data_IF_458228568113
#
_entry.id   IF_458228568113
#
_cell.length_a   1.000
_cell.length_b   1.000
_cell.length_c   1.000
_cell.angle_alpha   90.00
_cell.angle_beta   90.00
_cell.angle_gamma   90.00
#
_symmetry.space_group_name_H-M   'P 1'
#
loop_
_entity.id
_entity.type
_entity.pdbx_description
1 polymer ?
#
# COMPACT_ATOMS: atom_id res chain seq x y z
N UNK A 1 -19.70 -17.60 -1.56
CA UNK A 1 -20.24 -16.39 -1.96
C UNK A 1 -19.28 -15.65 -3.10
N UNK A 2 -19.42 -15.91 -4.38
CA UNK A 2 -18.04 -15.81 -5.15
C UNK A 2 -18.32 -14.01 -5.46
N UNK A 3 -17.86 -13.33 -5.14
CA UNK A 3 -17.71 -11.51 -5.20
C UNK A 3 -16.72 -11.74 -6.70
N UNK A 4 -17.88 -11.75 -7.76
CA UNK A 4 -17.70 -10.78 -9.36
C UNK A 4 -16.74 -9.91 -8.88
N UNK A 5 -15.43 -9.26 -9.70
CA UNK A 5 -14.79 -7.81 -9.55
C UNK A 5 -15.69 -7.27 -10.32
N UNK A 6 -16.60 -6.01 -9.83
CA UNK A 6 -17.35 -5.76 -10.08
C UNK A 6 -16.13 -4.10 -10.65
N UNK A 7 -16.85 -3.86 -12.07
CA UNK A 7 -16.18 -2.62 -12.69
C UNK A 7 -15.93 -1.64 -11.50
N UNK A 8 -17.00 -1.50 -10.94
CA UNK A 8 -17.37 -0.18 -9.76
C UNK A 8 -16.38 -0.17 -8.79
N UNK A 9 -15.17 -1.38 -8.68
CA UNK A 9 -14.30 -1.34 -7.78
C UNK A 9 -12.74 -0.63 -9.03
N UNK A 10 -13.01 -1.03 -10.13
CA UNK A 10 -11.56 -0.31 -10.62
C UNK A 10 -12.56 1.44 -10.91
N UNK A 11 -13.49 1.58 -11.14
CA UNK A 11 -13.61 2.96 -11.17
C UNK A 11 -13.75 3.72 -9.45
N UNK A 12 -13.48 2.89 -8.44
CA UNK A 12 -13.44 3.63 -7.38
C UNK A 12 -12.18 4.08 -6.85
N UNK A 13 -11.20 3.47 -7.43
CA UNK A 13 -9.69 3.66 -7.72
C UNK A 13 -9.27 4.64 -8.06
N UNK A 14 -9.53 4.31 -9.57
CA UNK A 14 -9.55 5.97 -10.36
C UNK A 14 -10.18 6.69 -9.69
N UNK A 15 -11.25 7.17 -9.49
CA UNK A 15 -11.96 8.19 -8.44
C UNK A 15 -10.83 8.79 -7.18
N UNK A 16 -10.95 7.90 -6.40
CA UNK A 16 -9.67 8.13 -5.69
C UNK A 16 -8.23 8.75 -6.19
N UNK A 17 -7.81 7.90 -7.05
CA UNK A 17 -6.46 8.88 -7.29
C UNK A 17 -6.73 10.53 -8.25
N UNK A 18 -7.55 10.19 -8.76
CA UNK A 18 -8.21 11.61 -9.30
C UNK A 18 -8.87 12.44 -8.17
N UNK A 19 -8.73 12.17 -7.21
CA UNK A 19 -9.13 12.97 -5.73
C UNK A 19 -7.85 13.40 -5.46
N UNK A 20 -6.67 12.45 -5.48
CA UNK A 20 -5.35 12.73 -5.05
C UNK A 20 -4.17 13.79 -6.01
N UNK A 21 -4.68 13.74 -7.29
CA UNK A 21 -4.40 14.55 -8.55
C UNK A 21 -4.75 16.45 -8.38
N UNK A 22 -5.76 15.98 -7.84
CA UNK A 22 -6.57 17.34 -7.77
C UNK A 22 -6.08 18.06 -6.18
N UNK A 23 -6.14 17.00 -5.04
CA UNK A 23 -5.67 17.98 -4.13
C UNK A 23 -4.44 18.21 -3.79
N UNK A 24 -3.56 17.80 -4.62
CA UNK A 24 -1.79 18.09 -4.31
C UNK A 24 -2.25 19.71 -4.94
N UNK A 25 -2.50 19.75 -6.26
CA UNK A 25 -2.62 21.05 -7.04
C UNK A 25 -3.33 21.90 -6.11
N UNK A 26 -4.64 21.57 -5.58
CA UNK A 26 -5.07 22.38 -4.56
C UNK A 26 -4.92 23.11 -3.22
N UNK A 27 -4.08 22.09 -2.45
CA UNK A 27 -3.14 22.21 -1.53
C UNK A 27 -1.99 23.39 -2.03
N UNK A 28 -1.18 23.09 -2.94
CA UNK A 28 -0.24 24.06 -3.91
C UNK A 28 -0.54 25.27 -3.92
N UNK A 29 -1.94 25.35 -4.45
CA UNK A 29 -2.53 26.82 -4.34
C UNK A 29 -3.58 27.65 -3.20
N UNK A 30 -3.48 26.99 -2.49
CA UNK A 30 -4.15 27.45 -1.46
C UNK A 30 -3.34 27.59 0.11
N UNK A 31 -1.94 26.64 0.32
CA UNK A 31 -1.55 26.23 1.19
C UNK A 31 -0.06 26.98 1.16
N UNK A 32 0.35 27.05 0.04
CA UNK A 32 1.71 27.06 -0.45
C UNK A 32 2.37 26.65 -0.45
N UNK A 33 1.63 25.20 -0.18
CA UNK A 33 2.29 23.78 -0.02
C UNK A 33 3.77 23.58 -0.89
N UNK A 34 4.93 23.56 -0.30
CA UNK A 34 6.22 22.93 -1.00
C UNK A 34 5.91 21.90 -2.83
N UNK A 35 6.40 23.06 -3.43
CA UNK A 35 6.89 22.06 -4.59
C UNK A 35 6.71 20.31 -4.03
N UNK A 36 7.69 19.96 -4.29
CA UNK A 36 8.08 18.73 -3.68
C UNK A 36 7.25 17.98 -3.22
N UNK A 37 6.37 18.55 -2.21
CA UNK A 37 5.36 17.58 -1.47
C UNK A 37 4.66 18.19 -2.54
N UNK A 38 3.90 18.83 -3.46
CA UNK A 38 2.26 18.90 -3.86
C UNK A 38 2.89 17.66 -5.21
N UNK A 39 4.32 17.73 -5.47
CA UNK A 39 4.17 16.74 -6.89
C UNK A 39 4.07 15.75 -6.12
N UNK A 40 4.80 15.32 -5.47
CA UNK A 40 4.95 13.84 -4.23
C UNK A 40 2.90 13.54 -4.51
N UNK A 41 2.38 14.44 -3.75
CA UNK A 41 0.89 13.82 -3.60
C UNK A 41 0.03 13.52 -4.82
N UNK A 42 0.82 14.24 -6.46
CA UNK A 42 0.26 14.08 -7.62
C UNK A 42 0.61 12.91 -8.11
N UNK A 43 1.76 12.40 -7.77
CA UNK A 43 2.57 11.26 -8.61
C UNK A 43 1.84 10.31 -7.86
N UNK A 44 1.58 10.42 -6.50
CA UNK A 44 0.44 9.06 -5.56
C UNK A 44 -0.89 9.09 -6.74
N UNK A 45 -1.73 10.10 -6.84
CA UNK A 45 -2.62 10.00 -7.41
C UNK A 45 -2.53 9.22 -9.59
N UNK A 46 -1.67 9.79 -10.11
CA UNK A 46 -1.11 9.47 -11.05
C UNK A 46 -1.29 8.11 -11.07
N UNK A 47 -0.15 7.20 -10.04
CA UNK A 47 0.43 6.22 -10.05
C UNK A 47 -0.78 5.11 -9.60
N UNK A 48 -1.65 5.63 -8.93
CA UNK A 48 -3.20 5.06 -8.32
C UNK A 48 -3.73 4.81 -9.81
N UNK A 49 -3.97 5.34 -10.46
CA UNK A 49 -4.69 5.51 -12.19
C UNK A 49 -4.41 4.70 -12.87
N UNK A 50 -2.88 4.61 -12.68
CA UNK A 50 -2.04 3.90 -13.67
C UNK A 50 -2.68 2.46 -13.44
N UNK A 51 -1.89 1.94 -12.35
CA UNK A 51 -2.02 0.85 -11.70
C UNK A 51 -3.35 -0.01 -12.08
N UNK A 52 -4.08 1.07 -11.50
CA UNK A 52 -5.54 1.30 -11.78
C UNK A 52 -6.12 0.53 -13.22
N UNK A 53 -5.58 1.38 -14.04
CA UNK A 53 -6.23 0.98 -15.08
C UNK A 53 -5.91 -0.37 -15.97
N UNK A 54 -4.53 -0.33 -15.50
CA UNK A 54 -3.14 -1.57 -16.29
C UNK A 54 -3.95 -3.00 -15.60
N UNK A 55 -4.75 -2.58 -13.99
CA UNK A 55 -4.93 -4.07 -13.24
C UNK A 55 -6.62 -4.57 -14.26
N UNK A 56 -7.46 -3.32 -14.61
CA UNK A 56 -8.74 -3.02 -15.08
C UNK A 56 -8.32 -4.23 -16.18
N UNK A 57 -7.26 -3.93 -17.55
CA UNK A 57 -6.97 -4.35 -18.68
C UNK A 57 -6.82 -5.88 -18.34
N UNK A 58 -5.83 -5.94 -18.06
CA UNK A 58 -4.95 -7.28 -17.45
C UNK A 58 -6.58 -8.45 -16.89
N UNK A 59 -7.73 -7.99 -15.77
CA UNK A 59 -8.49 -8.88 -15.08
C UNK A 59 -9.51 -9.06 -15.61
N UNK A 60 -9.68 -8.37 -16.66
CA UNK A 60 -10.87 -8.40 -17.40
C UNK A 60 -11.93 -9.57 -17.78
N UNK A 61 -12.98 -10.22 -16.92
CA UNK A 61 -13.64 -11.52 -17.25
C UNK A 61 -12.77 -12.81 -16.27
N UNK A 62 -11.71 -12.46 -15.20
CA UNK A 62 -11.23 -13.48 -14.51
C UNK A 62 -11.88 -13.15 -13.40
N UNK A 63 -12.45 -14.30 -12.63
CA UNK A 63 -13.03 -14.66 -11.50
C UNK A 63 -11.83 -14.61 -10.24
N UNK A 64 -11.62 -13.39 -9.67
CA UNK A 64 -10.42 -13.37 -9.20
C UNK A 64 -10.78 -13.62 -6.97
N UNK A 65 -11.76 -13.87 -6.54
CA UNK A 65 -11.80 -13.59 -5.25
C UNK A 65 -12.31 -15.55 -4.97
N UNK A 66 -11.39 -16.07 -5.28
CA UNK A 66 -11.46 -17.72 -4.62
C UNK A 66 -11.28 -17.47 -3.34
N UNK A 67 -11.88 -18.57 -1.85
CA UNK A 67 -11.43 -18.81 -0.47
C UNK A 67 -9.85 -18.97 -0.01
N UNK A 68 -9.49 -19.33 -1.46
CA UNK A 68 -7.73 -19.45 -1.35
C UNK A 68 -6.90 -17.66 -1.43
N UNK A 69 -7.70 -16.91 -2.19
CA UNK A 69 -7.23 -15.68 -2.69
C UNK A 69 -7.27 -14.62 -1.08
N UNK A 70 -8.45 -15.25 -0.30
CA UNK A 70 -8.62 -14.88 1.10
C UNK A 70 -7.91 -15.23 2.22
N UNK A 71 -7.61 -16.58 2.07
CA UNK A 71 -6.56 -17.32 2.91
C UNK A 71 -5.16 -16.82 2.49
N UNK A 72 -4.76 -16.42 1.64
CA UNK A 72 -3.36 -15.80 1.34
C UNK A 72 -3.05 -14.21 1.71
N UNK A 73 -4.32 -13.48 1.44
CA UNK A 73 -4.34 -12.16 1.98
C UNK A 73 -4.45 -12.05 3.65
N UNK A 74 -4.52 -13.34 4.23
CA UNK A 74 -4.79 -12.81 5.81
C UNK A 74 -3.52 -13.72 6.32
N UNK A 75 -3.04 -14.50 5.80
CA UNK A 75 -1.66 -15.04 6.12
C UNK A 75 -0.52 -13.63 5.81
N UNK A 76 -0.79 -12.93 4.40
CA UNK A 76 0.18 -12.43 4.16
C UNK A 76 0.32 -10.93 4.98
N UNK A 77 -0.55 -10.71 5.87
CA UNK A 77 -1.29 -9.30 6.64
C UNK A 77 -0.66 -10.00 8.00
N UNK A 78 -0.87 -11.66 8.53
CA UNK A 78 0.06 -11.97 9.43
C UNK A 78 1.17 -11.81 9.70
N UNK A 79 1.59 -12.18 8.75
CA UNK A 79 3.58 -12.30 8.41
C UNK A 79 3.83 -11.09 8.43
N UNK A 80 3.30 -10.13 7.79
CA UNK A 80 3.58 -8.61 7.16
C UNK A 80 3.67 -7.52 8.90
N UNK A 81 2.52 -8.17 10.04
CA UNK A 81 2.25 -7.72 11.19
C UNK A 81 3.68 -8.49 12.14
N UNK A 82 3.50 -9.30 12.02
CA UNK A 82 5.17 -9.82 12.74
C UNK A 82 6.49 -9.22 12.42
N UNK A 83 6.99 -9.23 10.96
CA UNK A 83 7.84 -8.45 10.59
C UNK A 83 7.85 -7.17 11.15
N UNK A 84 6.99 -6.20 11.19
CA UNK A 84 6.61 -4.73 12.18
C UNK A 84 6.92 -5.50 13.25
N UNK A 85 6.65 -5.90 14.06
CA UNK A 85 6.90 -6.18 15.65
C UNK A 85 8.59 -6.16 15.48
N UNK A 86 8.70 -7.40 14.84
CA UNK A 86 10.34 -7.49 15.26
C UNK A 86 11.28 -6.00 14.77
N UNK A 87 10.58 -5.25 13.76
CA UNK A 87 11.50 -3.63 13.07
C UNK A 87 11.18 -2.93 14.29
N UNK A 88 9.85 -2.96 15.00
CA UNK A 88 9.66 -1.90 16.09
C UNK A 88 10.75 -2.67 17.85
N UNK A 89 10.83 -3.58 17.72
CA UNK A 89 11.94 -4.09 18.69
C UNK A 89 13.04 -3.32 18.90
N UNK A 90 13.65 -3.79 16.66
CA UNK A 90 14.83 -3.39 16.77
C UNK A 90 15.12 -1.96 16.88
N UNK A 91 14.07 -1.06 16.16
CA UNK A 91 14.10 0.40 16.22
C UNK A 91 13.94 0.96 18.27
N UNK A 92 13.33 0.03 18.93
CA UNK A 92 13.28 0.19 20.52
C UNK A 92 14.91 0.45 20.64
N UNK A 93 15.33 -0.82 20.47
CA UNK A 93 16.57 -1.05 21.17
C UNK A 93 18.05 0.05 20.46
N UNK A 94 17.73 0.21 19.20
CA UNK A 94 18.30 1.44 18.25
C UNK A 94 18.54 2.67 19.44
N UNK A 95 17.21 3.05 20.13
CA UNK A 95 17.14 4.13 20.11
C UNK A 95 17.42 4.19 21.92
N UNK A 96 16.96 2.98 22.25
CA UNK A 96 17.33 2.70 23.87
C UNK A 96 19.06 3.02 24.02
N UNK A 97 20.22 2.16 23.06
CA UNK A 97 21.21 2.30 23.29
C UNK A 97 21.99 3.23 22.58
N UNK A 98 20.89 4.27 22.28
CA UNK A 98 21.30 5.79 21.69
C UNK A 98 22.70 5.59 19.98
N UNK A 99 22.06 4.11 19.48
CA UNK A 99 22.80 4.55 18.12
C UNK A 99 22.76 5.20 17.26
N UNK A 100 21.64 5.53 17.13
CA UNK A 100 20.34 6.43 16.14
C UNK A 100 19.41 7.15 16.47
N UNK A 101 19.65 8.62 16.00
CA UNK A 101 18.71 9.77 16.57
C UNK A 101 17.47 9.77 15.39
N UNK A 102 15.93 9.15 15.85
CA UNK A 102 15.02 9.00 14.59
C UNK A 102 14.15 10.09 15.06
N UNK A 103 13.30 11.13 13.94
CA UNK A 103 12.24 11.53 14.29
C UNK A 103 11.01 10.79 13.99
N UNK A 104 10.04 11.42 15.57
CA UNK A 104 8.68 10.13 15.24
C UNK A 104 8.25 10.38 13.95
N UNK A 105 8.07 11.17 12.79
CA UNK A 105 7.85 11.37 11.48
C UNK A 105 8.83 10.22 10.67
N UNK A 106 9.95 9.96 11.12
CA UNK A 106 10.93 9.06 10.13
C UNK A 106 10.44 7.99 10.86
N UNK A 107 10.41 7.39 12.02
CA UNK A 107 9.49 6.32 12.63
C UNK A 107 8.52 5.97 12.02
N UNK A 108 7.55 7.04 12.04
CA UNK A 108 5.83 6.42 11.38
C UNK A 108 6.57 6.44 9.49
N UNK A 109 7.38 6.58 9.16
CA UNK A 109 7.62 6.47 7.47
C UNK A 109 8.02 4.89 7.48
N UNK A 110 9.11 4.67 8.41
CA UNK A 110 9.69 3.52 8.21
C UNK A 110 8.44 2.61 8.36
N UNK A 111 7.71 3.01 9.71
CA UNK A 111 6.95 1.54 9.73
C UNK A 111 5.57 1.34 8.67
N UNK A 112 5.41 2.69 8.20
CA UNK A 112 4.22 2.82 6.98
C UNK A 112 4.75 2.07 6.01
N UNK A 113 6.19 2.26 5.87
CA UNK A 113 6.82 1.39 4.77
C UNK A 113 7.05 -0.19 4.58
N UNK A 114 7.78 0.08 5.53
CA UNK A 114 7.48 -1.78 6.01
C UNK A 114 6.59 -2.72 6.07
N UNK A 115 5.30 -2.41 6.31
CA UNK A 115 4.13 -2.78 6.64
C UNK A 115 3.79 -3.25 5.22
N UNK A 116 4.15 -1.89 4.43
CA UNK A 116 3.02 -1.61 3.30
C UNK A 116 3.86 -3.29 2.41
N UNK A 117 5.32 -2.53 2.49
CA UNK A 117 6.01 -3.52 1.55
C UNK A 117 6.22 -5.09 1.61
N UNK A 118 6.25 -5.10 2.90
CA UNK A 118 6.16 -6.39 3.50
C UNK A 118 4.88 -7.26 3.20
N UNK A 119 4.01 -6.23 3.48
CA UNK A 119 2.41 -7.13 3.24
C UNK A 119 2.15 -7.41 1.61
N UNK A 120 2.08 -7.04 0.70
CA UNK A 120 2.62 -6.81 -0.85
C UNK A 120 3.52 -8.07 -1.06
N UNK A 121 4.81 -7.82 -0.39
CA UNK A 121 5.85 -9.11 -0.80
C UNK A 121 5.52 -10.63 -0.20
N UNK A 122 5.15 -10.83 0.82
CA UNK A 122 4.54 -11.73 1.65
C UNK A 122 2.90 -12.11 0.44
N UNK A 123 2.10 -11.56 0.26
CA UNK A 123 0.98 -11.83 -0.97
C UNK A 123 1.46 -12.32 -1.92
N UNK A 124 2.64 -11.76 -2.79
CA UNK A 124 3.17 -12.19 -4.31
C UNK A 124 3.74 -13.57 -3.69
N UNK A 125 4.56 -14.02 -2.57
CA UNK A 125 5.44 -14.97 -2.26
C UNK A 125 4.63 -16.24 -2.38
N UNK A 126 3.26 -15.65 -1.15
CA UNK A 126 2.40 -17.41 -0.83
C UNK A 126 1.67 -17.16 -2.11
N UNK A 127 1.31 -16.50 -2.64
CA UNK A 127 0.35 -16.82 -4.55
C UNK A 127 1.68 -17.20 -5.35
N UNK A 128 2.71 -17.38 -5.42
CA UNK A 128 3.24 -18.47 -6.01
C UNK A 128 3.54 -19.97 -5.79
N UNK A 129 3.92 -19.80 -4.37
CA UNK A 129 3.95 -21.04 -3.58
C UNK A 129 3.05 -22.45 -3.71
N UNK A 130 2.04 -22.45 -4.68
CA UNK A 130 0.75 -23.51 -4.72
C UNK A 130 0.26 -23.41 -3.48
N UNK A 131 -0.83 -24.10 -3.36
CA UNK A 131 -1.83 -24.47 -2.20
C UNK A 131 -1.38 -24.00 -1.20
N UNK A 132 -1.84 -23.42 -0.32
CA UNK A 132 -1.70 -23.02 1.03
C UNK A 132 -2.75 -23.51 1.90
N UNK A 133 -2.15 -25.04 2.15
CA UNK A 133 -3.25 -25.33 3.14
C UNK A 133 -3.69 -24.92 4.62
#
# INVERSE_FOLDING_TARGET
>A
MEKIITKKAYLTRIAIGTIFLFLGLVLRFFTGLNETSALTICNIGFILILISTISWVKNKGKIIKDERSLKISRQGLTYSWTITYILLAILFWIDELNLAQFTINQILGILLSAMSLTGVGFQIWLNRKGDVE
#
